data_IF_399933401384
#
_entry.id   IF_399933401384
#
_cell.length_a   1.000
_cell.length_b   1.000
_cell.length_c   1.000
_cell.angle_alpha   90.00
_cell.angle_beta   90.00
_cell.angle_gamma   90.00
#
_symmetry.space_group_name_H-M   'P 1'
#
loop_
_entity.id
_entity.type
_entity.pdbx_description
1 polymer ?
#
# COMPACT_ATOMS: atom_id res chain seq x y z
N UNK A 1 70.13 79.38 8.90
CA UNK A 1 70.48 78.83 7.93
C UNK A 1 69.67 77.79 8.12
N UNK A 2 68.29 76.92 7.42
CA UNK A 2 67.75 75.87 7.17
C UNK A 2 67.84 75.08 6.10
N UNK A 3 68.70 73.96 6.68
CA UNK A 3 69.08 73.11 5.73
C UNK A 3 67.41 71.91 5.04
N UNK A 4 66.72 72.45 3.97
CA UNK A 4 65.84 71.57 3.29
C UNK A 4 66.49 70.41 2.98
N UNK A 5 66.17 69.42 3.51
CA UNK A 5 65.81 68.02 2.87
C UNK A 5 64.81 67.55 2.12
N UNK A 6 64.87 66.88 1.40
CA UNK A 6 63.94 66.85 0.31
C UNK A 6 62.55 65.92 0.87
N UNK A 7 61.15 66.77 0.60
CA UNK A 7 59.74 65.56 0.62
C UNK A 7 59.95 64.59 -0.47
N UNK A 8 60.30 64.52 -1.03
CA UNK A 8 60.55 63.31 -2.03
C UNK A 8 61.03 61.88 -1.36
N UNK A 9 61.53 61.37 -0.20
CA UNK A 9 61.48 60.28 0.22
C UNK A 9 60.70 59.81 1.04
N UNK A 10 59.88 60.78 1.69
CA UNK A 10 58.77 60.12 2.68
C UNK A 10 57.62 59.62 1.83
N UNK A 11 57.51 60.33 0.63
CA UNK A 11 56.50 60.01 -0.11
C UNK A 11 56.70 58.18 -1.02
N UNK A 12 57.77 57.82 -1.01
CA UNK A 12 58.23 56.45 -1.13
C UNK A 12 58.17 55.36 -0.86
N UNK A 13 58.17 55.72 0.61
CA UNK A 13 58.05 54.48 1.57
C UNK A 13 56.66 54.94 2.02
N UNK A 14 55.80 55.15 1.72
CA UNK A 14 54.24 55.27 2.03
C UNK A 14 53.42 54.44 0.82
N UNK A 15 54.35 54.91 -0.40
CA UNK A 15 53.40 54.12 -1.27
C UNK A 15 53.86 52.05 -1.41
N UNK A 16 54.71 52.15 -0.40
CA UNK A 16 54.97 50.53 -0.75
C UNK A 16 54.08 49.70 0.24
N UNK A 17 53.57 50.55 1.44
CA UNK A 17 52.45 49.79 2.51
C UNK A 17 51.64 49.68 2.09
N UNK A 18 50.88 50.40 1.17
CA UNK A 18 49.25 50.47 0.27
C UNK A 18 49.35 49.70 -0.52
N UNK A 19 50.16 48.39 -1.02
CA UNK A 19 50.27 47.33 -2.05
C UNK A 19 49.73 46.16 -1.29
N UNK A 20 49.99 46.03 0.20
CA UNK A 20 49.28 44.61 1.07
C UNK A 20 48.33 44.09 0.85
N UNK A 21 47.32 45.18 1.04
CA UNK A 21 45.99 45.32 1.15
C UNK A 21 44.75 44.23 0.50
N UNK A 22 45.34 43.56 -0.51
CA UNK A 22 44.36 42.88 -1.73
C UNK A 22 45.17 41.36 -1.99
N UNK A 23 45.10 41.06 -0.83
CA UNK A 23 44.91 39.20 -0.36
C UNK A 23 43.52 38.94 -0.88
N UNK A 24 43.39 38.31 -2.00
CA UNK A 24 42.06 37.72 -1.86
C UNK A 24 41.14 37.11 -0.94
N UNK A 25 40.25 37.92 -0.40
CA UNK A 25 39.71 37.43 0.53
C UNK A 25 39.71 35.58 0.15
N UNK A 26 39.73 34.52 0.49
CA UNK A 26 39.55 33.34 -0.12
C UNK A 26 37.87 33.27 0.29
N UNK A 27 36.75 33.29 -0.25
CA UNK A 27 35.57 32.89 0.20
C UNK A 27 35.31 31.47 0.33
N UNK A 28 35.33 31.76 1.72
CA UNK A 28 35.49 29.75 2.47
C UNK A 28 34.03 29.29 1.41
N UNK A 29 34.80 28.44 0.91
CA UNK A 29 33.28 27.21 0.33
C UNK A 29 32.13 26.87 1.57
N UNK A 30 31.03 27.94 0.77
CA UNK A 30 29.71 27.68 1.69
C UNK A 30 30.08 25.95 1.92
N UNK A 31 29.86 26.08 3.54
CA UNK A 31 30.09 24.15 3.49
C UNK A 31 28.81 23.71 3.52
N UNK A 32 28.41 22.56 2.38
CA UNK A 32 27.06 22.34 1.63
C UNK A 32 26.98 21.33 3.29
N UNK A 33 26.17 21.48 4.57
CA UNK A 33 25.63 20.86 5.05
C UNK A 33 25.35 19.71 4.54
N UNK A 34 25.24 18.50 5.23
CA UNK A 34 24.98 17.24 4.79
C UNK A 34 23.21 17.24 5.62
N UNK A 35 22.73 15.95 4.66
CA UNK A 35 20.82 16.22 5.23
C UNK A 35 20.99 15.77 6.84
N UNK A 36 21.57 15.03 7.35
CA UNK A 36 21.74 14.69 8.58
C UNK A 36 22.25 15.82 9.87
N UNK A 37 23.11 16.90 8.85
CA UNK A 37 23.29 18.05 9.96
C UNK A 37 21.99 19.20 9.84
N UNK A 38 21.16 19.25 8.56
CA UNK A 38 20.75 20.07 8.70
C UNK A 38 19.36 19.70 9.42
N UNK A 39 19.19 18.09 9.43
CA UNK A 39 18.07 17.40 10.04
C UNK A 39 18.02 17.91 11.97
N UNK A 40 19.32 17.49 12.22
CA UNK A 40 20.07 17.56 13.51
C UNK A 40 19.56 19.03 14.14
N UNK A 41 20.30 20.07 12.93
CA UNK A 41 20.06 21.66 13.81
C UNK A 41 18.30 21.86 13.45
N UNK A 42 17.47 21.25 12.57
CA UNK A 42 16.03 21.47 12.55
C UNK A 42 15.93 20.55 14.12
N UNK A 43 15.81 19.78 14.52
CA UNK A 43 15.74 19.24 15.50
C UNK A 43 15.77 20.02 16.79
N UNK A 44 16.92 20.49 16.90
CA UNK A 44 17.82 21.27 18.16
C UNK A 44 17.24 22.33 18.40
N UNK A 45 16.35 23.09 16.75
CA UNK A 45 15.79 24.35 16.66
C UNK A 45 14.44 24.24 17.53
N UNK A 46 14.15 23.34 16.57
CA UNK A 46 12.23 22.62 17.26
C UNK A 46 12.14 22.45 18.99
N UNK A 47 13.38 22.23 19.34
CA UNK A 47 13.80 22.27 21.03
C UNK A 47 13.35 23.17 21.74
N UNK A 48 14.25 24.13 21.30
CA UNK A 48 14.06 25.43 21.45
C UNK A 48 12.92 26.39 21.49
N UNK A 49 12.44 25.81 20.29
CA UNK A 49 10.94 26.65 20.03
C UNK A 49 9.96 26.05 20.84
N UNK A 50 10.16 24.89 21.51
CA UNK A 50 9.55 24.44 22.26
C UNK A 50 9.06 24.91 23.90
N UNK A 51 10.29 25.40 24.04
CA UNK A 51 10.96 25.71 25.65
C UNK A 51 10.52 27.04 25.30
N UNK A 52 10.39 27.89 24.68
CA UNK A 52 9.90 28.97 24.51
C UNK A 52 8.47 29.77 24.40
N UNK A 53 7.76 28.34 24.02
CA UNK A 53 6.10 28.23 23.46
C UNK A 53 5.46 28.01 24.57
N UNK A 54 4.23 28.61 24.52
CA UNK A 54 3.10 27.71 25.12
C UNK A 54 2.46 26.85 24.43
N UNK A 55 1.61 26.12 24.99
CA UNK A 55 0.54 24.78 24.36
C UNK A 55 -0.64 25.47 23.74
N UNK A 56 -1.09 25.41 22.02
CA UNK A 56 -0.53 23.78 21.90
C UNK A 56 0.63 24.25 20.58
N UNK A 57 1.22 25.43 20.75
CA UNK A 57 2.65 25.50 20.27
C UNK A 57 3.85 24.68 20.36
N UNK A 58 4.10 24.93 21.85
CA UNK A 58 5.13 23.67 22.57
C UNK A 58 5.19 22.34 22.12
N UNK A 59 3.63 21.38 21.90
CA UNK A 59 3.38 20.42 21.91
C UNK A 59 3.53 19.95 20.09
N UNK A 60 3.30 21.15 18.90
CA UNK A 60 3.65 21.27 18.03
C UNK A 60 5.72 21.42 17.90
N UNK A 61 5.74 21.85 18.21
CA UNK A 61 7.58 22.16 18.12
C UNK A 61 8.38 20.74 18.72
N UNK A 62 7.37 20.15 19.98
CA UNK A 62 8.26 18.69 20.25
C UNK A 62 8.33 17.79 19.44
N UNK A 63 6.79 17.53 18.44
CA UNK A 63 6.41 16.65 17.33
C UNK A 63 7.33 17.33 15.93
N UNK A 64 7.87 18.41 15.99
CA UNK A 64 8.62 18.48 14.81
C UNK A 64 10.17 18.10 15.14
N UNK A 65 10.74 18.00 16.30
CA UNK A 65 11.94 17.19 17.00
C UNK A 65 11.75 16.12 16.89
N UNK A 66 10.81 15.70 17.43
CA UNK A 66 10.33 13.97 17.29
C UNK A 66 10.67 13.23 16.28
N UNK A 67 9.80 14.17 15.03
CA UNK A 67 10.11 13.76 13.50
C UNK A 67 11.40 13.77 13.10
N UNK A 68 12.03 14.79 13.37
CA UNK A 68 13.24 15.49 12.43
C UNK A 68 14.49 13.97 13.42
N UNK A 69 14.21 13.40 14.54
CA UNK A 69 15.01 12.63 14.87
C UNK A 69 14.50 11.16 14.62
N UNK A 70 13.59 10.89 14.31
CA UNK A 70 12.69 9.51 13.37
C UNK A 70 13.88 9.89 12.19
N UNK A 71 13.72 10.66 11.27
CA UNK A 71 14.26 10.90 10.16
C UNK A 71 15.91 10.22 10.31
N UNK A 72 16.56 10.86 11.37
CA UNK A 72 17.83 10.54 11.56
C UNK A 72 18.23 9.28 11.92
N UNK A 73 17.06 8.39 12.40
CA UNK A 73 17.20 7.42 12.66
C UNK A 73 17.68 7.54 14.41
N UNK A 74 17.51 8.24 14.70
CA UNK A 74 17.55 8.08 16.05
C UNK A 74 16.05 8.05 17.11
N UNK A 75 15.52 6.57 17.21
CA UNK A 75 14.58 6.57 17.67
C UNK A 75 14.52 6.63 19.36
N UNK A 76 15.68 6.26 19.73
CA UNK A 76 15.67 6.76 20.94
C UNK A 76 15.64 8.47 21.19
N UNK A 77 15.67 9.28 20.47
CA UNK A 77 14.97 10.96 21.35
C UNK A 77 13.63 10.82 20.84
N UNK A 78 13.39 10.34 19.81
CA UNK A 78 12.22 10.41 19.16
C UNK A 78 11.45 9.94 20.10
N UNK A 79 11.05 8.49 20.26
CA UNK A 79 10.74 8.05 21.61
C UNK A 79 10.56 8.72 22.55
N UNK A 80 11.63 9.33 23.63
CA UNK A 80 12.20 9.92 24.88
C UNK A 80 10.84 11.51 24.53
N UNK A 81 10.84 12.14 23.47
CA UNK A 81 9.88 13.59 23.17
C UNK A 81 8.31 12.70 23.20
N UNK A 82 8.34 11.96 22.43
CA UNK A 82 7.00 11.48 22.40
C UNK A 82 6.43 10.90 23.76
N UNK A 83 7.27 10.06 24.41
CA UNK A 83 6.51 9.47 25.62
C UNK A 83 6.39 10.76 26.73
N UNK A 84 6.64 11.71 27.02
CA UNK A 84 7.01 13.18 27.24
C UNK A 84 5.28 13.84 26.72
N UNK A 85 5.10 12.99 26.06
CA UNK A 85 3.54 14.22 25.64
C UNK A 85 2.67 13.74 26.18
N UNK A 86 1.57 14.39 26.41
CA UNK A 86 0.32 14.33 27.36
C UNK A 86 -0.77 13.92 26.15
N UNK A 87 -0.93 12.78 25.34
CA UNK A 87 -1.67 12.68 23.89
C UNK A 87 -3.50 12.82 24.60
N UNK A 88 -3.93 13.26 25.75
CA UNK A 88 -5.45 13.15 26.13
C UNK A 88 -5.33 14.74 25.67
N UNK A 89 -4.60 15.70 25.75
CA UNK A 89 -4.97 17.05 25.63
C UNK A 89 -4.33 17.39 24.56
N UNK A 90 -3.74 16.73 23.45
CA UNK A 90 -3.14 17.43 22.22
C UNK A 90 -4.66 17.75 21.13
N UNK A 91 -4.38 18.66 20.46
CA UNK A 91 -5.25 19.01 19.43
C UNK A 91 -5.57 17.81 18.09
N UNK A 92 -6.48 17.76 17.81
CA UNK A 92 -7.41 16.61 17.05
C UNK A 92 -5.69 16.34 15.49
N UNK A 93 -5.14 17.55 15.33
CA UNK A 93 -4.45 17.34 14.25
C UNK A 93 -2.81 16.87 14.76
N UNK A 94 -2.68 17.53 15.82
CA UNK A 94 -1.06 17.28 16.40
C UNK A 94 -1.47 15.67 17.19
N UNK A 95 -2.83 15.26 17.47
CA UNK A 95 -2.87 13.91 17.91
C UNK A 95 -2.86 12.80 17.32
N UNK A 96 -3.08 13.01 15.71
CA UNK A 96 -2.85 12.17 14.17
C UNK A 96 -1.41 12.12 14.53
N UNK A 97 -1.03 13.16 13.87
CA UNK A 97 0.81 13.48 13.93
C UNK A 97 1.61 12.14 14.97
N UNK A 98 1.29 12.76 15.96
CA UNK A 98 1.65 12.16 17.25
C UNK A 98 1.51 10.73 17.28
N UNK A 99 0.14 10.63 16.85
CA UNK A 99 -0.01 8.73 16.76
C UNK A 99 0.67 8.02 15.33
N UNK A 100 0.71 8.79 14.44
CA UNK A 100 1.20 8.16 13.47
C UNK A 100 2.80 8.16 13.59
N UNK A 101 3.57 9.09 14.30
CA UNK A 101 4.70 8.77 14.35
C UNK A 101 5.45 7.90 15.65
N UNK A 102 4.50 7.60 16.31
CA UNK A 102 4.69 6.97 17.45
C UNK A 102 4.61 5.31 17.30
N UNK A 103 3.31 5.16 16.17
CA UNK A 103 3.25 3.98 16.14
C UNK A 103 3.97 3.56 15.30
N UNK A 104 4.72 4.39 14.12
CA UNK A 104 5.67 3.72 13.09
C UNK A 104 7.07 3.37 14.08
N UNK A 105 7.25 3.81 15.54
CA UNK A 105 8.58 3.87 16.30
C UNK A 105 8.28 2.19 16.45
N UNK A 106 6.93 2.37 17.10
CA UNK A 106 6.69 0.89 17.67
C UNK A 106 6.36 -0.48 16.98
N UNK A 107 5.89 -0.20 15.97
CA UNK A 107 5.95 -1.04 15.04
C UNK A 107 7.81 -1.30 14.54
N UNK A 108 8.07 -0.40 14.01
CA UNK A 108 10.04 -0.70 13.69
C UNK A 108 10.32 -1.52 14.86
N UNK A 109 10.17 -1.38 16.45
CA UNK A 109 10.30 -2.02 17.29
C UNK A 109 9.87 -3.45 17.63
N UNK A 110 9.01 -4.16 16.56
CA UNK A 110 8.09 -4.66 16.72
C UNK A 110 7.07 -4.99 18.18
N UNK A 111 6.67 -3.95 18.97
CA UNK A 111 5.87 -3.92 19.48
C UNK A 111 4.41 -3.51 19.09
N UNK A 112 3.74 -4.47 18.48
CA UNK A 112 2.43 -4.62 17.86
C UNK A 112 1.56 -3.87 18.61
N UNK A 113 1.84 -4.82 20.00
CA UNK A 113 -0.11 -4.63 20.64
C UNK A 113 0.15 -3.25 21.28
N UNK A 114 1.35 -2.35 21.54
CA UNK A 114 1.36 -1.31 21.96
C UNK A 114 0.93 -0.11 21.14
N UNK A 115 1.38 -0.25 19.56
CA UNK A 115 0.79 -0.17 18.29
C UNK A 115 -0.36 0.02 18.26
N UNK A 116 -0.94 -0.91 18.61
CA UNK A 116 -2.68 -1.68 18.68
C UNK A 116 -3.06 -0.79 19.62
N UNK A 117 -3.07 -0.48 20.97
CA UNK A 117 -3.87 -0.10 21.68
C UNK A 117 -3.62 1.91 21.21
N UNK A 118 -2.06 2.21 21.06
CA UNK A 118 -2.24 3.48 20.86
C UNK A 118 -3.29 3.73 19.85
N UNK A 119 -3.46 3.45 18.75
CA UNK A 119 -4.35 3.53 16.89
C UNK A 119 -5.58 3.01 17.52
N UNK A 120 -6.07 2.33 18.45
CA UNK A 120 -7.07 2.25 19.22
C UNK A 120 -7.35 2.83 20.42
N UNK A 121 -6.88 4.24 20.39
CA UNK A 121 -6.81 4.77 21.99
C UNK A 121 -8.11 5.42 22.11
N UNK A 122 -9.48 5.56 23.17
CA UNK A 122 -10.63 5.97 22.98
C UNK A 122 -10.80 7.41 22.40
N UNK A 123 -9.25 8.75 22.98
CA UNK A 123 -9.76 9.79 22.58
C UNK A 123 -9.11 9.78 21.25
N UNK A 124 -8.36 9.02 20.45
CA UNK A 124 -8.28 9.39 18.88
C UNK A 124 -9.51 8.44 18.00
N UNK A 125 -10.13 7.71 18.78
CA UNK A 125 -11.37 7.02 17.96
C UNK A 125 -12.29 8.20 18.10
N UNK A 126 -13.00 9.02 19.58
CA UNK A 126 -13.60 9.74 19.84
C UNK A 126 -13.33 11.46 18.71
N UNK A 127 -12.10 11.40 18.57
CA UNK A 127 -11.75 13.06 17.75
C UNK A 127 -11.26 12.37 15.77
N UNK A 128 -11.66 10.94 15.17
CA UNK A 128 -11.64 10.38 14.21
C UNK A 128 -12.20 10.80 13.16
N UNK A 129 -13.75 11.01 12.95
CA UNK A 129 -14.33 11.38 12.29
C UNK A 129 -14.41 13.24 12.09
N UNK A 130 -13.30 13.47 12.82
CA UNK A 130 -13.35 15.44 12.82
C UNK A 130 -11.75 15.44 12.14
N UNK A 131 -11.00 14.37 12.28
CA UNK A 131 -9.67 14.34 11.27
C UNK A 131 -10.01 14.75 9.93
N UNK A 132 -8.68 15.64 9.49
CA UNK A 132 -8.12 15.95 7.85
C UNK A 132 -8.51 14.06 7.34
N UNK A 133 -9.31 14.61 6.18
CA UNK A 133 -8.98 13.28 5.35
C UNK A 133 -7.72 12.66 5.21
N UNK A 134 -6.70 13.31 4.89
CA UNK A 134 -5.39 12.90 4.78
C UNK A 134 -5.08 12.49 5.79
N UNK A 135 -4.76 12.29 7.21
CA UNK A 135 -4.40 11.99 8.87
C UNK A 135 -5.95 10.50 8.56
N UNK A 136 -7.14 10.52 8.16
CA UNK A 136 -7.94 9.57 8.18
C UNK A 136 -7.83 8.26 7.68
N UNK A 137 -7.37 8.98 6.04
CA UNK A 137 -6.49 7.99 5.09
C UNK A 137 -5.37 7.01 5.50
N UNK A 138 -4.10 8.08 6.24
CA UNK A 138 -3.12 7.46 6.35
C UNK A 138 -3.47 6.23 8.43
N UNK A 139 -4.32 6.82 8.75
CA UNK A 139 -4.49 6.02 10.38
C UNK A 139 -5.54 4.61 10.18
N UNK A 140 -6.39 4.46 9.21
CA UNK A 140 -6.86 3.91 8.34
C UNK A 140 -6.52 2.78 7.82
N UNK A 141 -5.01 3.21 7.03
CA UNK A 141 -4.24 2.01 6.75
C UNK A 141 -3.43 1.54 7.45
N UNK A 142 -2.82 2.71 8.55
CA UNK A 142 -2.59 1.58 9.52
C UNK A 142 -2.78 0.56 10.88
N UNK A 143 -4.05 1.13 10.76
CA UNK A 143 -4.87 0.29 11.48
C UNK A 143 -5.00 -1.05 10.88
N UNK A 144 -6.19 -0.81 9.17
CA UNK A 144 -6.13 -2.13 8.75
C UNK A 144 -4.84 -3.12 8.60
N UNK A 145 -3.84 -2.53 8.51
CA UNK A 145 -2.62 -3.21 8.28
C UNK A 145 -1.96 -4.31 9.35
N UNK A 146 -1.97 -3.19 10.36
CA UNK A 146 -2.06 -3.86 12.12
C UNK A 146 -2.40 -4.84 12.49
N UNK A 147 -4.05 -4.56 12.25
CA UNK A 147 -5.07 -5.66 12.55
C UNK A 147 -5.00 -6.64 11.72
N UNK A 148 -4.69 -6.76 10.21
CA UNK A 148 -4.42 -7.73 9.65
C UNK A 148 -2.89 -8.40 9.61
N UNK A 149 -1.80 -8.11 10.33
CA UNK A 149 -1.04 -8.75 11.04
C UNK A 149 -1.18 -9.22 12.15
N UNK A 150 -2.22 -8.93 13.01
CA UNK A 150 -2.49 -9.70 14.33
C UNK A 150 -3.79 -10.44 14.33
N UNK A 151 -3.98 -10.99 12.88
CA UNK A 151 -5.09 -11.61 12.44
C UNK A 151 -6.57 -11.38 13.07
N UNK A 152 -6.68 -9.70 13.17
CA UNK A 152 -8.36 -9.52 13.61
C UNK A 152 -9.00 -8.91 12.53
N UNK A 153 -8.84 -10.18 11.45
CA UNK A 153 -9.45 -10.42 9.96
C UNK A 153 -10.52 -8.91 10.08
N UNK A 154 -11.75 -9.50 11.17
CA UNK A 154 -13.20 -8.64 10.99
C UNK A 154 -12.80 -7.06 11.19
N UNK A 155 -11.67 -6.73 11.91
CA UNK A 155 -11.21 -5.04 12.06
C UNK A 155 -10.61 -4.46 10.89
N UNK A 156 -9.73 -5.38 10.29
CA UNK A 156 -8.85 -5.29 9.55
C UNK A 156 -9.56 -4.90 7.78
N UNK A 157 -11.29 -5.52 7.94
CA UNK A 157 -11.48 -4.99 6.70
C UNK A 157 -12.50 -4.23 6.66
N UNK A 158 -13.22 -4.08 8.26
CA UNK A 158 -13.72 -2.52 8.58
C UNK A 158 -12.47 -1.48 7.68
N UNK A 159 -11.78 -1.30 8.31
CA UNK A 159 -10.57 -0.48 8.15
C UNK A 159 -10.66 -0.03 6.56
N UNK A 160 -10.63 -1.45 6.06
CA UNK A 160 -9.58 -1.46 4.47
C UNK A 160 -11.38 -0.87 3.83
N UNK A 161 -12.19 -0.97 3.91
CA UNK A 161 -13.37 -1.01 3.64
C UNK A 161 -13.85 0.74 3.43
N UNK A 162 -13.80 1.25 4.85
CA UNK A 162 -13.66 2.80 5.15
C UNK A 162 -12.30 3.38 4.41
N UNK A 163 -11.24 2.82 4.01
CA UNK A 163 -10.18 3.25 3.80
C UNK A 163 -10.37 3.66 1.91
N UNK A 164 -11.11 2.25 1.25
CA UNK A 164 -11.10 2.58 -0.02
C UNK A 164 -12.55 3.62 -0.89
N UNK A 165 -13.35 3.80 0.43
CA UNK A 165 -14.03 5.16 0.25
C UNK A 165 -13.90 6.44 0.37
N UNK A 166 -12.45 6.75 0.84
CA UNK A 166 -11.86 7.79 1.58
C UNK A 166 -10.91 8.67 0.14
N UNK A 167 -10.03 7.00 -0.73
CA UNK A 167 -9.29 7.45 -1.48
C UNK A 167 -9.96 7.80 -2.83
N UNK A 168 -9.16 8.36 -3.39
CA UNK A 168 -9.69 8.80 -4.73
C UNK A 168 -8.65 8.46 -6.32
N UNK A 169 -7.44 8.12 -5.54
CA UNK A 169 -6.47 7.35 -7.09
C UNK A 169 -6.98 5.93 -6.87
N UNK A 170 -6.99 5.54 -8.06
CA UNK A 170 -7.61 4.34 -8.46
C UNK A 170 -6.64 3.49 -8.39
N UNK A 171 -5.48 3.28 -8.23
CA UNK A 171 -4.18 2.33 -8.30
C UNK A 171 -4.54 2.42 -6.57
N UNK A 172 -4.30 3.34 -5.59
CA UNK A 172 -4.25 3.14 -4.15
C UNK A 172 -5.99 2.49 -4.21
N UNK A 173 -7.13 2.57 -4.31
CA UNK A 173 -8.11 2.03 -4.15
C UNK A 173 -8.08 0.33 -4.58
N UNK A 174 -7.55 0.05 -5.70
CA UNK A 174 -7.47 -1.11 -6.40
C UNK A 174 -6.44 -2.17 -5.04
N UNK A 175 -5.00 -1.39 -4.97
CA UNK A 175 -4.45 -2.26 -3.71
C UNK A 175 -5.47 -2.03 -2.32
N UNK A 176 -6.00 -1.21 -1.93
CA UNK A 176 -6.89 -1.75 -0.74
C UNK A 176 -7.65 -2.59 -0.72
N UNK A 177 -8.75 -2.62 -2.17
CA UNK A 177 -9.56 -3.89 -2.74
C UNK A 177 -8.77 -5.37 -2.51
N UNK A 178 -7.55 -5.59 -2.93
CA UNK A 178 -6.66 -6.37 -3.11
C UNK A 178 -6.35 -6.46 -1.52
N UNK A 179 -5.94 -5.75 -0.78
CA UNK A 179 -6.37 -6.32 0.52
C UNK A 179 -7.19 -7.18 1.28
N UNK A 180 -8.22 -6.69 0.98
CA UNK A 180 -9.61 -7.14 1.51
C UNK A 180 -9.82 -8.33 0.91
N UNK A 181 -9.49 -8.45 -0.47
CA UNK A 181 -9.72 -9.78 -1.11
C UNK A 181 -8.93 -10.95 -0.55
N UNK A 182 -7.77 -10.49 -0.34
CA UNK A 182 -6.79 -11.60 0.40
C UNK A 182 -7.26 -12.02 1.68
N UNK A 183 -8.11 -11.05 2.52
CA UNK A 183 -8.48 -11.52 3.59
C UNK A 183 -9.62 -12.69 3.92
N UNK A 184 -10.69 -12.00 2.48
CA UNK A 184 -11.68 -12.85 2.56
C UNK A 184 -11.60 -14.09 1.85
N UNK A 185 -10.51 -14.17 0.59
CA UNK A 185 -10.44 -15.41 -0.12
C UNK A 185 -9.49 -16.50 1.02
N UNK A 186 -9.17 -16.06 2.49
CA UNK A 186 -8.38 -17.24 3.27
C UNK A 186 -9.74 -17.24 4.43
N UNK A 187 -11.03 -16.26 4.44
CA UNK A 187 -11.92 -16.87 5.46
C UNK A 187 -12.74 -17.60 5.26
N UNK A 188 -13.28 -18.60 6.38
CA UNK A 188 -13.55 -19.69 5.87
C UNK A 188 -15.47 -19.54 5.55
N UNK A 189 -15.94 -20.08 4.74
CA UNK A 189 -17.12 -20.01 4.09
C UNK A 189 -18.84 -19.85 5.32
N UNK A 190 -18.36 -20.59 6.23
CA UNK A 190 -19.65 -20.38 7.78
C UNK A 190 -19.27 -19.30 8.00
N UNK A 191 -18.13 -18.81 8.21
CA UNK A 191 -17.23 -17.59 9.13
C UNK A 191 -17.91 -16.23 8.14
N UNK A 192 -17.75 -16.41 6.69
CA UNK A 192 -18.46 -15.67 5.65
C UNK A 192 -19.76 -15.26 5.42
N UNK A 193 -20.58 -16.42 5.63
CA UNK A 193 -21.85 -16.39 6.38
C UNK A 193 -22.34 -15.81 7.36
N UNK A 194 -21.77 -15.84 8.93
CA UNK A 194 -22.06 -15.37 9.97
C UNK A 194 -22.24 -13.78 10.23
N UNK A 195 -20.54 -13.36 9.35
CA UNK A 195 -20.41 -11.76 8.74
C UNK A 195 -21.68 -11.22 8.35
N UNK A 196 -21.77 -12.17 7.29
CA UNK A 196 -23.16 -11.49 6.13
C UNK A 196 -24.33 -11.17 6.66
N UNK A 197 -24.23 -12.34 7.54
CA UNK A 197 -25.67 -11.53 8.36
C UNK A 197 -25.68 -10.91 9.60
N UNK A 198 -24.62 -10.89 10.23
CA UNK A 198 -24.25 -9.86 11.34
C UNK A 198 -24.10 -8.02 10.93
N UNK A 199 -23.61 -7.91 9.61
CA UNK A 199 -23.04 -6.90 9.08
C UNK A 199 -24.46 -6.36 8.96
N UNK A 200 -24.22 -4.74 9.07
CA UNK A 200 -25.66 -3.81 8.58
C UNK A 200 -25.18 -3.20 7.53
N UNK A 201 -23.52 -2.92 6.98
CA UNK A 201 -22.86 -2.12 6.24
C UNK A 201 -23.13 -3.25 4.76
N UNK A 202 -24.04 -2.42 4.04
CA UNK A 202 -24.07 -2.73 2.56
C UNK A 202 -22.62 -3.44 1.65
N UNK A 203 -21.78 -2.61 1.97
CA UNK A 203 -20.51 -2.65 1.25
C UNK A 203 -20.09 -4.06 1.57
N UNK A 204 -19.66 -4.16 3.03
CA UNK A 204 -19.12 -5.49 3.57
C UNK A 204 -20.02 -6.77 3.31
N UNK A 205 -20.95 -6.36 3.38
CA UNK A 205 -22.06 -7.44 2.98
C UNK A 205 -22.02 -8.10 1.42
N UNK A 206 -21.55 -7.11 0.59
CA UNK A 206 -21.35 -6.97 -0.53
C UNK A 206 -20.09 -8.13 -0.29
N UNK A 207 -19.08 -7.36 -0.19
CA UNK A 207 -17.43 -8.06 0.07
C UNK A 207 -17.76 -9.50 0.16
N UNK A 208 -18.22 -9.78 1.32
CA UNK A 208 -18.83 -11.00 1.71
C UNK A 208 -19.47 -11.99 0.91
N UNK A 209 -20.24 -11.83 0.36
CA UNK A 209 -21.14 -12.28 -1.26
C UNK A 209 -20.24 -12.71 -2.00
N UNK A 210 -19.55 -11.71 -3.00
CA UNK A 210 -18.53 -11.83 -3.72
C UNK A 210 -17.20 -12.60 -3.07
N UNK A 211 -16.72 -12.76 -2.22
CA UNK A 211 -16.15 -14.11 -1.70
C UNK A 211 -17.20 -15.59 -1.69
N UNK A 212 -18.28 -16.11 -1.30
CA UNK A 212 -18.55 -17.11 -1.64
C UNK A 212 -19.14 -17.31 -2.51
N UNK A 213 -19.46 -16.35 -3.69
CA UNK A 213 -19.54 -16.90 -4.92
C UNK A 213 -18.64 -17.03 -5.49
N UNK A 214 -17.47 -16.12 -5.90
CA UNK A 214 -15.89 -16.86 -6.40
C UNK A 214 -15.33 -18.40 -5.91
N UNK A 215 -15.76 -18.46 -4.62
CA UNK A 215 -15.22 -19.55 -4.13
C UNK A 215 -16.14 -21.44 -4.60
N UNK A 216 -17.48 -20.81 -4.60
CA UNK A 216 -18.33 -21.58 -5.01
C UNK A 216 -18.35 -22.42 -6.47
N UNK A 217 -17.51 -21.74 -7.61
CA UNK A 217 -16.85 -21.41 -9.04
C UNK A 217 -15.67 -22.22 -9.18
N UNK A 218 -14.97 -22.99 -7.80
CA UNK A 218 -13.51 -22.68 -7.86
C UNK A 218 -13.41 -23.72 -8.99
N UNK A 219 -12.34 -23.99 -10.11
CA UNK A 219 -12.41 -24.97 -11.11
C UNK A 219 -13.37 -25.21 -12.58
N UNK A 220 -14.08 -23.31 -12.64
CA UNK A 220 -14.83 -23.55 -14.02
C UNK A 220 -14.95 -21.90 -13.93
N UNK A 221 -14.03 -21.48 -14.70
CA UNK A 221 -13.83 -19.92 -14.93
C UNK A 221 -14.97 -19.45 -15.30
N UNK A 222 -15.94 -19.73 -16.10
CA UNK A 222 -16.87 -19.56 -17.01
C UNK A 222 -17.98 -19.84 -16.29
N UNK A 223 -18.33 -20.37 -15.73
CA UNK A 223 -19.49 -20.60 -14.33
C UNK A 223 -18.58 -19.38 -13.31
N UNK A 224 -17.75 -18.85 -12.56
CA UNK A 224 -17.00 -18.48 -12.10
C UNK A 224 -17.58 -16.61 -12.60
N UNK A 225 -17.54 -16.67 -14.02
CA UNK A 225 -17.81 -15.31 -14.82
C UNK A 225 -18.93 -15.58 -14.56
N UNK A 226 -20.11 -16.14 -14.96
CA UNK A 226 -21.01 -15.83 -14.96
C UNK A 226 -21.95 -15.71 -13.76
N UNK A 227 -21.73 -16.31 -12.47
CA UNK A 227 -21.86 -16.26 -11.10
C UNK A 227 -21.37 -14.71 -10.60
N UNK A 228 -20.01 -13.83 -11.16
CA UNK A 228 -20.02 -12.77 -10.34
C UNK A 228 -20.61 -11.77 -11.00
N UNK A 229 -21.02 -11.82 -12.69
CA UNK A 229 -21.92 -10.55 -13.45
C UNK A 229 -23.54 -10.86 -12.55
N UNK A 230 -24.17 -11.94 -11.99
CA UNK A 230 -25.21 -12.08 -11.55
C UNK A 230 -24.95 -10.96 -9.75
N UNK A 231 -23.82 -11.52 -9.61
CA UNK A 231 -23.63 -10.53 -8.10
C UNK A 231 -23.45 -9.15 -8.52
N UNK A 232 -23.14 -8.93 -9.63
CA UNK A 232 -22.79 -7.64 -10.00
C UNK A 232 -24.12 -6.90 -10.37
N UNK A 233 -25.33 -7.58 -10.81
CA UNK A 233 -26.42 -7.30 -11.24
C UNK A 233 -27.10 -7.05 -9.22
N UNK A 234 -26.54 -7.89 -8.67
CA UNK A 234 -27.53 -7.74 -7.18
C UNK A 234 -26.98 -6.39 -6.11
N UNK A 235 -25.33 -6.22 -7.04
CA UNK A 235 -24.88 -4.98 -6.18
C UNK A 235 -24.19 -3.99 -6.77
N UNK A 236 -25.43 -2.91 -7.64
CA UNK A 236 -25.17 -2.11 -8.49
C UNK A 236 -24.06 -0.94 -8.01
N UNK A 237 -24.02 -0.74 -6.84
CA UNK A 237 -23.27 0.63 -6.16
C UNK A 237 -22.06 0.31 -5.75
N UNK A 238 -21.84 -1.25 -5.49
CA UNK A 238 -20.48 -2.20 -4.67
C UNK A 238 -19.70 -1.26 -5.53
N UNK A 239 -17.92 -1.02 -4.62
CA UNK A 239 -16.88 -0.37 -5.34
C UNK A 239 -16.41 -0.99 -6.02
N UNK A 240 -16.27 -2.57 -5.62
CA UNK A 240 -16.01 -4.19 -6.77
C UNK A 240 -15.98 -3.70 -8.33
N UNK A 241 -17.41 -3.37 -8.25
CA UNK A 241 -17.72 -3.22 -9.55
C UNK A 241 -17.05 -2.34 -10.57
N UNK A 242 -16.55 -1.08 -10.26
CA UNK A 242 -15.38 -0.01 -10.82
C UNK A 242 -14.27 -0.41 -10.71
N UNK A 243 -13.96 -0.93 -9.34
CA UNK A 243 -11.89 -1.16 -9.27
C UNK A 243 -12.71 -2.73 -8.66
N UNK A 244 -12.62 -3.36 -9.77
CA UNK A 244 -12.20 -4.84 -9.10
C UNK A 244 -10.84 -5.21 -8.12
N UNK A 245 -10.68 -6.53 -7.81
CA UNK A 245 -9.42 -7.03 -6.94
C UNK A 245 -8.65 -7.24 -8.16
N UNK A 246 -7.27 -6.96 -8.73
CA UNK A 246 -6.28 -8.19 -9.26
C UNK A 246 -6.33 -9.06 -9.67
N UNK A 247 -6.51 -9.91 -8.75
CA UNK A 247 -6.62 -11.18 -9.33
C UNK A 247 -8.27 -11.60 -9.92
N UNK A 248 -9.61 -10.82 -9.22
CA UNK A 248 -10.28 -11.17 -10.20
C UNK A 248 -10.77 -10.51 -11.45
N UNK A 249 -9.64 -9.09 -11.92
CA UNK A 249 -9.84 -8.97 -12.80
C UNK A 249 -8.67 -9.57 -14.11
N UNK A 250 -7.47 -10.03 -12.82
CA UNK A 250 -6.56 -11.24 -14.04
C UNK A 250 -7.60 -13.09 -14.31
N UNK A 251 -8.36 -13.51 -13.67
CA UNK A 251 -9.32 -14.47 -13.77
C UNK A 251 -10.57 -13.89 -14.82
N UNK A 252 -10.98 -12.76 -14.98
CA UNK A 252 -12.64 -12.30 -15.75
C UNK A 252 -11.20 -11.69 -17.01
N UNK A 253 -9.88 -11.50 -17.17
CA UNK A 253 -9.39 -11.89 -18.45
C UNK A 253 -8.81 -12.65 -19.08
N UNK A 254 -8.54 -13.59 -18.22
CA UNK A 254 -8.25 -15.28 -19.03
C UNK A 254 -9.74 -15.89 -19.22
N UNK A 255 -11.00 -15.66 -18.34
CA UNK A 255 -12.13 -16.12 -18.70
C UNK A 255 -12.52 -15.85 -20.17
N UNK A 256 -12.23 -14.45 -20.52
CA UNK A 256 -12.54 -13.62 -22.03
C UNK A 256 -11.59 -14.18 -23.14
N UNK A 257 -10.33 -15.09 -22.52
CA UNK A 257 -9.55 -15.37 -23.23
C UNK A 257 -9.72 -16.77 -23.45
N UNK A 258 -10.41 -17.40 -23.19
CA UNK A 258 -11.16 -18.90 -23.68
C UNK A 258 -11.25 -19.48 -24.43
N UNK A 259 -10.35 -20.33 -25.74
CA UNK A 259 -11.10 -20.55 -27.08
C UNK A 259 -12.36 -20.98 -26.77
N UNK A 260 -13.23 -20.53 -28.38
CA UNK A 260 -14.44 -21.13 -28.14
C UNK A 260 -14.55 -22.73 -29.29
N UNK A 261 -13.46 -22.97 -29.90
CA UNK A 261 -12.95 -23.96 -30.28
C UNK A 261 -11.44 -24.69 -29.99
N UNK A 262 -11.54 -26.09 -29.67
CA UNK A 262 -10.49 -26.73 -29.51
C UNK A 262 -9.74 -27.98 -30.63
N UNK A 263 -8.70 -27.76 -30.65
CA UNK A 263 -8.51 -28.99 -31.71
C UNK A 263 -7.44 -29.56 -30.90
N UNK A 264 -7.94 -30.88 -30.74
CA UNK A 264 -7.04 -32.25 -30.25
C UNK A 264 -6.05 -33.10 -31.20
N UNK A 265 -5.06 -32.58 -30.99
CA UNK A 265 -4.10 -33.13 -32.74
C UNK A 265 -3.05 -34.31 -31.63
N UNK A 266 -3.25 -35.93 -31.56
CA UNK A 266 -2.50 -36.88 -31.42
C UNK A 266 -2.61 -37.88 -32.41
N UNK A 267 -1.79 -38.83 -31.90
CA UNK A 267 -1.76 -40.30 -32.60
C UNK A 267 -3.17 -40.71 -31.84
N UNK A 268 -3.78 -41.31 -32.68
CA UNK A 268 -4.44 -42.56 -31.91
C UNK A 268 -4.12 -44.03 -33.04
N UNK A 269 -3.21 -44.08 -33.25
CA UNK A 269 -3.12 -45.71 -34.04
C UNK A 269 -1.55 -45.52 -33.61
N UNK A 270 -0.99 -46.77 -34.43
CA UNK A 270 0.49 -46.83 -34.63
C UNK A 270 1.10 -47.26 -33.05
N UNK A 271 2.70 -46.63 -32.71
CA UNK A 271 2.99 -47.20 -31.91
C UNK A 271 2.97 -46.07 -30.71
N UNK A 272 2.32 -45.48 -30.95
CA UNK A 272 1.69 -43.89 -29.80
C UNK A 272 0.47 -43.88 -29.70
N UNK A 273 -0.18 -44.86 -30.42
CA UNK A 273 -1.73 -44.60 -30.31
C UNK A 273 -2.54 -45.10 -29.00
N UNK A 274 -1.65 -46.25 -27.99
CA UNK A 274 -2.11 -46.27 -26.13
C UNK A 274 -2.07 -44.66 -26.10
N UNK A 275 -0.41 -44.20 -26.25
CA UNK A 275 -0.49 -42.69 -25.19
C UNK A 275 -1.52 -42.02 -25.84
N UNK A 276 -1.59 -41.92 -27.21
CA UNK A 276 -2.70 -40.74 -27.50
C UNK A 276 -3.97 -40.76 -27.28
N UNK A 277 -4.88 -42.34 -26.69
CA UNK A 277 -5.93 -42.81 -26.46
C UNK A 277 -6.30 -42.33 -25.00
N UNK A 278 -5.13 -42.22 -24.35
CA UNK A 278 -5.30 -42.03 -22.45
C UNK A 278 -5.63 -40.40 -22.37
N UNK A 279 -4.52 -39.86 -23.41
CA UNK A 279 -4.56 -38.33 -22.99
C UNK A 279 -6.16 -37.71 -23.47
N UNK A 280 -6.49 -38.36 -25.12
CA UNK A 280 -7.76 -38.19 -24.95
C UNK A 280 -8.97 -38.53 -24.28
N UNK A 281 -8.91 -39.73 -23.70
CA UNK A 281 -9.23 -40.05 -22.53
C UNK A 281 -9.50 -39.27 -21.41
N UNK A 282 -8.37 -38.75 -20.99
CA UNK A 282 -8.47 -37.72 -19.61
C UNK A 282 -9.14 -36.67 -20.53
N UNK A 283 -9.01 -36.24 -21.15
CA UNK A 283 -9.16 -34.67 -21.82
C UNK A 283 -10.75 -34.71 -22.08
N UNK A 284 -11.61 -36.48 -22.03
CA UNK A 284 -12.77 -36.20 -22.53
C UNK A 284 -13.61 -36.05 -21.11
N UNK A 285 -12.87 -37.17 -19.93
CA UNK A 285 -13.50 -36.80 -19.06
C UNK A 285 -13.35 -35.85 -18.24
N UNK A 286 -12.40 -34.85 -17.99
CA UNK A 286 -12.82 -33.29 -17.67
C UNK A 286 -13.85 -32.99 -18.43
N UNK A 287 -13.83 -32.92 -19.46
CA UNK A 287 -14.95 -32.18 -20.63
C UNK A 287 -16.46 -32.17 -20.45
N UNK A 288 -16.31 -33.85 -19.94
CA UNK A 288 -17.38 -34.35 -19.41
C UNK A 288 -18.32 -33.91 -18.31
N UNK A 289 -17.32 -33.82 -17.00
CA UNK A 289 -17.25 -33.49 -16.05
C UNK A 289 -18.00 -32.53 -16.15
N UNK A 290 -16.89 -31.34 -16.20
CA UNK A 290 -17.74 -29.81 -16.64
C UNK A 290 -18.92 -29.48 -17.13
N UNK A 291 -19.42 -30.16 -18.30
CA UNK A 291 -20.64 -30.36 -18.89
C UNK A 291 -21.85 -30.98 -17.78
N UNK A 292 -21.59 -31.87 -17.89
CA UNK A 292 -22.20 -32.40 -16.30
C UNK A 292 -22.79 -31.26 -14.98
N UNK A 293 -21.96 -30.73 -14.74
CA UNK A 293 -22.11 -29.46 -13.94
C UNK A 293 -23.09 -28.17 -14.19
N UNK A 294 -23.23 -28.64 -15.61
CA UNK A 294 -23.90 -27.08 -16.59
C UNK A 294 -22.97 -26.09 -16.87
N UNK A 295 -21.50 -26.50 -16.52
CA UNK A 295 -20.23 -25.51 -17.39
C UNK A 295 -20.59 -25.41 -18.77
N UNK A 296 -19.84 -24.31 -19.11
CA UNK A 296 -20.08 -24.28 -20.49
C UNK A 296 -18.92 -24.64 -21.09
N UNK A 297 -18.49 -25.46 -22.33
CA UNK A 297 -17.58 -25.88 -22.49
C UNK A 297 -17.02 -25.97 -24.12
N UNK A 298 -16.13 -25.82 -24.69
CA UNK A 298 -15.70 -25.52 -26.35
C UNK A 298 -16.10 -26.63 -27.19
N UNK A 299 -16.33 -25.96 -28.19
CA UNK A 299 -16.10 -27.38 -29.15
C UNK A 299 -14.76 -27.92 -29.52
N UNK A 300 -15.17 -29.18 -29.43
CA UNK A 300 -13.98 -30.21 -29.41
C UNK A 300 -13.78 -30.81 -30.90
N UNK A 301 -12.62 -30.58 -31.50
CA UNK A 301 -12.18 -31.33 -32.85
C UNK A 301 -10.97 -32.52 -32.63
N UNK A 302 -11.18 -33.97 -33.05
CA UNK A 302 -10.09 -34.85 -32.72
C UNK A 302 -9.73 -35.09 -34.05
N UNK A 303 -8.32 -34.66 -34.30
CA UNK A 303 -7.54 -35.41 -35.37
C UNK A 303 -6.52 -36.35 -35.08
N UNK A 304 -6.37 -37.50 -35.92
CA UNK A 304 -5.52 -38.31 -35.77
C UNK A 304 -4.28 -37.97 -36.28
N UNK A 305 -3.14 -37.75 -35.85
CA UNK A 305 -1.98 -37.25 -36.56
C UNK A 305 -1.17 -38.28 -36.98
N UNK A 306 -1.98 -39.89 -37.08
CA UNK A 306 -1.25 -40.78 -38.09
C UNK A 306 -1.69 -41.14 -39.33
N UNK A 307 -2.70 -40.46 -39.50
CA UNK A 307 -3.71 -40.54 -40.87
C UNK A 307 -3.27 -38.94 -41.83
N UNK A 308 -2.95 -37.85 -41.36
CA UNK A 308 -2.67 -36.76 -41.59
C UNK A 308 -1.41 -36.18 -41.58
N UNK A 309 -0.61 -35.54 -42.09
CA UNK A 309 0.12 -34.47 -41.33
C UNK A 309 -0.56 -33.24 -40.60
N UNK A 310 0.17 -32.96 -39.67
CA UNK A 310 0.27 -31.90 -38.17
C UNK A 310 -0.30 -30.66 -39.36
N UNK A 311 0.36 -30.25 -39.92
CA UNK A 311 0.48 -28.96 -40.90
C UNK A 311 -0.55 -28.69 -41.60
N UNK A 312 -1.34 -29.83 -42.19
CA UNK A 312 -2.50 -30.17 -43.24
C UNK A 312 -3.79 -29.83 -42.54
N UNK A 313 -3.66 -30.10 -41.25
CA UNK A 313 -5.06 -29.75 -40.27
C UNK A 313 -4.95 -28.50 -39.14
N UNK A 314 -3.68 -27.35 -39.50
CA UNK A 314 -3.45 -26.66 -38.89
C UNK A 314 -3.86 -25.31 -39.33
N UNK A 315 -3.81 -25.36 -41.07
CA UNK A 315 -4.32 -24.39 -42.13
C UNK A 315 -5.54 -24.40 -42.54
#
# INVERSE_FOLDING_TARGET
MPLKLPVINILFVMAVLLLISCAPQSVQPEQAYTTDQLLTQKAEQSLRDARDSSSPDKERHLLSAAQSYYDLNNQSQATEILAGLDSQHLPPALLAQYTELYTRILLNNNEHFRARELLTSPHLMAVFPSLATADQISLRRERGDLFSLLGEDKSALVEYVELSQLQSETGAIEATHDKIWIILSHTPDNTLHSLGTETQNPTLRGWYQLALTTRRSIGDIRLQRQQIEQWRAQWPTHPAIAIPPSNLKDAAMAAAALPAQIALLMPLTGDYGAAGTVIRNGFMAAYYDSLSKGGQVPLIRVYDTTERNVTDVYL
#
